data_IF_967879585828
#
_entry.id   IF_967879585828
#
_cell.length_a   1.000
_cell.length_b   1.000
_cell.length_c   1.000
_cell.angle_alpha   90.00
_cell.angle_beta   90.00
_cell.angle_gamma   90.00
#
_symmetry.space_group_name_H-M   'P 1'
#
loop_
_entity.id
_entity.type
_entity.pdbx_description
1 polymer ?
#
# COMPACT_ATOMS: atom_id res chain seq x y z
N UNK A 1 -22.88 -11.82 -21.85
CA UNK A 1 -24.49 -12.22 -21.65
C UNK A 1 -24.76 -13.08 -20.55
N UNK A 2 -24.64 -12.84 -19.22
CA UNK A 2 -24.63 -14.08 -18.11
C UNK A 2 -25.82 -14.67 -18.41
N UNK A 3 -26.24 -16.03 -18.24
CA UNK A 3 -27.63 -17.24 -18.79
C UNK A 3 -27.74 -16.03 -17.23
N UNK A 4 -29.52 -15.53 -17.05
CA UNK A 4 -30.06 -15.20 -16.55
C UNK A 4 -30.88 -16.25 -15.52
N UNK A 5 -30.90 -17.34 -15.91
CA UNK A 5 -31.63 -18.32 -15.00
C UNK A 5 -31.00 -19.24 -13.84
N UNK A 6 -30.04 -19.01 -13.79
CA UNK A 6 -28.80 -19.42 -12.67
C UNK A 6 -28.43 -18.81 -11.65
N UNK A 7 -28.74 -18.55 -10.37
CA UNK A 7 -28.30 -18.05 -9.13
C UNK A 7 -26.94 -18.38 -8.91
N UNK A 8 -25.92 -18.04 -8.43
CA UNK A 8 -24.89 -17.63 -8.19
C UNK A 8 -24.30 -18.95 -7.36
N UNK A 9 -24.90 -19.36 -6.30
CA UNK A 9 -24.69 -20.19 -5.82
C UNK A 9 -24.94 -21.76 -6.28
N UNK A 10 -25.62 -21.93 -7.27
CA UNK A 10 -26.16 -23.03 -7.81
C UNK A 10 -25.21 -23.44 -9.10
N UNK A 11 -24.03 -23.02 -9.49
CA UNK A 11 -23.61 -22.97 -10.91
C UNK A 11 -22.60 -24.27 -10.66
N UNK A 12 -22.25 -24.22 -9.29
CA UNK A 12 -21.29 -25.48 -8.91
C UNK A 12 -21.58 -26.74 -8.83
N UNK A 13 -23.00 -26.86 -8.76
CA UNK A 13 -24.01 -28.25 -8.86
C UNK A 13 -24.28 -28.76 -10.68
N UNK A 14 -24.23 -27.44 -11.46
CA UNK A 14 -24.75 -27.75 -12.78
C UNK A 14 -23.60 -28.03 -13.72
N UNK A 15 -22.42 -28.23 -13.74
CA UNK A 15 -21.29 -28.86 -14.14
C UNK A 15 -20.89 -30.23 -14.30
N UNK A 16 -22.02 -30.55 -12.86
CA UNK A 16 -21.50 -32.03 -12.17
C UNK A 16 -21.50 -33.07 -12.99
N UNK A 17 -20.95 -33.61 -14.55
CA UNK A 17 -20.97 -35.17 -15.00
C UNK A 17 -20.91 -35.82 -13.39
N UNK A 18 -21.73 -36.47 -13.24
CA UNK A 18 -21.59 -37.54 -12.00
C UNK A 18 -20.38 -38.80 -12.58
N UNK A 19 -19.54 -39.02 -12.10
CA UNK A 19 -18.38 -39.96 -11.87
C UNK A 19 -17.59 -39.53 -13.11
N UNK A 20 -17.27 -38.41 -13.12
CA UNK A 20 -16.17 -37.85 -14.18
C UNK A 20 -14.99 -38.82 -14.33
N UNK A 21 -14.13 -39.29 -13.16
CA UNK A 21 -13.47 -40.00 -13.10
C UNK A 21 -13.47 -41.50 -13.58
N UNK A 22 -14.45 -42.27 -12.75
CA UNK A 22 -14.49 -43.48 -13.52
C UNK A 22 -14.72 -43.04 -15.25
N UNK A 23 -15.54 -42.36 -15.76
CA UNK A 23 -15.81 -42.02 -17.62
C UNK A 23 -14.66 -42.27 -17.74
N UNK A 24 -13.46 -41.15 -17.36
CA UNK A 24 -12.43 -40.98 -17.96
C UNK A 24 -11.21 -42.28 -18.16
N UNK A 25 -11.71 -43.13 -17.12
CA UNK A 25 -11.03 -44.51 -17.00
C UNK A 25 -11.39 -45.82 -17.49
N UNK A 26 -12.56 -45.63 -17.81
CA UNK A 26 -13.36 -46.84 -18.98
C UNK A 26 -13.57 -46.55 -20.60
N UNK A 27 -13.87 -47.52 -21.02
CA UNK A 27 -14.27 -47.01 -22.52
C UNK A 27 -15.81 -46.53 -22.40
N UNK A 28 -15.56 -45.48 -22.23
CA UNK A 28 -17.16 -44.21 -22.30
C UNK A 28 -16.82 -43.94 -23.49
N UNK A 29 -18.35 -44.37 -24.19
CA UNK A 29 -18.30 -43.87 -25.60
C UNK A 29 -19.38 -43.00 -25.12
N UNK A 30 -19.58 -41.98 -25.69
CA UNK A 30 -20.75 -40.80 -25.53
C UNK A 30 -21.74 -41.01 -26.40
N UNK A 31 -23.63 -40.85 -26.50
CA UNK A 31 -24.42 -40.95 -27.01
C UNK A 31 -24.36 -39.04 -27.60
N UNK A 32 -24.84 -39.65 -28.98
CA UNK A 32 -24.63 -37.89 -29.69
C UNK A 32 -24.99 -36.94 -28.90
N UNK A 33 -26.48 -37.17 -28.30
CA UNK A 33 -27.54 -36.32 -27.33
C UNK A 33 -26.11 -36.06 -25.86
N UNK A 34 -25.72 -36.98 -25.16
CA UNK A 34 -24.57 -36.60 -23.81
C UNK A 34 -23.22 -36.01 -24.70
N UNK A 35 -22.73 -36.05 -25.94
CA UNK A 35 -21.68 -35.69 -26.64
C UNK A 35 -22.50 -34.03 -26.66
N UNK A 36 -23.62 -33.55 -26.82
CA UNK A 36 -24.62 -32.39 -26.80
C UNK A 36 -24.49 -31.40 -25.59
N UNK A 37 -24.81 -31.99 -24.12
CA UNK A 37 -24.73 -31.90 -22.89
C UNK A 37 -23.44 -31.47 -22.58
N UNK A 38 -22.39 -32.16 -23.27
CA UNK A 38 -21.18 -32.28 -22.70
C UNK A 38 -20.43 -30.92 -23.26
N UNK A 39 -20.56 -30.70 -24.26
CA UNK A 39 -20.26 -29.47 -24.91
C UNK A 39 -21.28 -28.12 -24.41
N UNK A 40 -22.37 -28.22 -24.09
CA UNK A 40 -22.97 -26.95 -23.75
C UNK A 40 -22.14 -26.57 -22.49
N UNK A 41 -22.11 -28.15 -21.56
CA UNK A 41 -21.56 -27.58 -19.64
C UNK A 41 -20.09 -26.79 -20.11
N UNK A 42 -19.54 -27.32 -21.40
CA UNK A 42 -18.39 -26.29 -21.52
C UNK A 42 -18.36 -25.18 -22.04
N UNK A 43 -19.62 -24.86 -22.82
CA UNK A 43 -19.66 -23.75 -23.24
C UNK A 43 -20.01 -23.13 -22.20
N UNK A 44 -21.03 -23.30 -21.39
CA UNK A 44 -21.33 -22.25 -20.33
C UNK A 44 -20.39 -22.16 -18.89
N UNK A 45 -19.10 -22.97 -18.99
CA UNK A 45 -18.08 -22.77 -17.86
C UNK A 45 -17.02 -21.79 -18.26
N UNK A 46 -16.67 -22.34 -19.79
CA UNK A 46 -16.07 -21.14 -20.31
C UNK A 46 -16.47 -19.58 -20.63
N UNK A 47 -17.44 -19.59 -20.65
CA UNK A 47 -18.49 -18.07 -20.24
C UNK A 47 -18.34 -17.89 -18.92
N UNK A 48 -18.31 -18.42 -17.76
CA UNK A 48 -18.20 -18.08 -16.74
C UNK A 48 -16.98 -17.61 -16.00
N UNK A 49 -16.34 -18.63 -16.20
CA UNK A 49 -15.05 -18.46 -16.44
C UNK A 49 -14.73 -16.71 -16.70
N UNK A 50 -14.98 -16.71 -18.07
CA UNK A 50 -15.09 -15.01 -18.72
C UNK A 50 -15.09 -13.94 -17.70
N UNK A 51 -16.40 -14.41 -17.39
CA UNK A 51 -17.19 -13.52 -16.65
C UNK A 51 -16.27 -13.22 -15.10
N UNK A 52 -16.03 -14.24 -14.40
CA UNK A 52 -14.84 -14.54 -13.28
C UNK A 52 -13.97 -13.27 -13.20
N UNK A 53 -13.09 -13.68 -14.43
CA UNK A 53 -11.80 -13.22 -14.88
C UNK A 53 -11.96 -11.88 -15.00
N UNK A 54 -13.03 -11.34 -15.48
CA UNK A 54 -13.20 -9.79 -15.64
C UNK A 54 -13.66 -9.28 -14.52
N UNK A 55 -14.70 -9.60 -13.75
CA UNK A 55 -14.98 -9.62 -12.13
C UNK A 55 -13.38 -9.36 -11.66
N UNK A 56 -12.40 -10.32 -11.38
CA UNK A 56 -11.01 -9.83 -10.97
C UNK A 56 -10.98 -8.91 -11.13
N UNK A 57 -10.45 -8.92 -12.42
CA UNK A 57 -9.50 -7.82 -12.68
C UNK A 57 -10.37 -6.30 -12.70
N UNK A 58 -11.59 -5.98 -12.49
CA UNK A 58 -13.04 -4.85 -12.12
C UNK A 58 -12.13 -4.82 -10.50
N UNK A 59 -12.08 -5.71 -9.35
CA UNK A 59 -12.03 -5.88 -8.37
C UNK A 59 -10.53 -5.27 -7.73
N UNK A 60 -9.50 -5.82 -8.61
CA UNK A 60 -8.00 -5.44 -8.27
C UNK A 60 -7.78 -3.83 -8.66
N UNK A 61 -8.11 -3.77 -9.96
CA UNK A 61 -8.56 -2.35 -9.92
C UNK A 61 -9.23 -1.13 -8.93
N UNK A 62 -10.22 -1.61 -8.30
CA UNK A 62 -10.78 -1.20 -7.36
C UNK A 62 -9.89 -1.12 -6.30
N UNK A 63 -9.20 -2.04 -5.76
CA UNK A 63 -8.00 -2.21 -4.87
C UNK A 63 -7.38 -1.38 -5.09
N UNK A 64 -6.63 -1.17 -5.84
CA UNK A 64 -5.27 -0.11 -6.51
C UNK A 64 -5.57 1.31 -6.59
N UNK A 65 -7.14 1.32 -6.92
CA UNK A 65 -7.89 2.71 -6.77
C UNK A 65 -7.96 3.50 -5.27
N UNK A 66 -8.33 2.68 -4.30
CA UNK A 66 -8.49 2.68 -3.23
C UNK A 66 -7.24 2.78 -2.25
N UNK A 67 -6.30 2.26 -2.37
CA UNK A 67 -4.96 2.00 -2.03
C UNK A 67 -4.40 3.28 -1.97
N UNK A 68 -4.24 3.25 -3.43
CA UNK A 68 -3.54 5.02 -3.51
C UNK A 68 -4.18 5.65 -3.02
N UNK A 69 -5.61 5.84 -3.07
CA UNK A 69 -6.29 7.04 -1.91
C UNK A 69 -6.03 6.94 -0.68
N UNK A 70 -5.71 6.01 -0.27
CA UNK A 70 -5.49 5.87 2.05
C UNK A 70 -4.36 5.92 2.08
N UNK A 71 -3.53 6.18 1.05
CA UNK A 71 -2.06 6.34 1.43
C UNK A 71 -1.34 7.96 1.16
N UNK A 72 -2.58 8.37 -0.01
CA UNK A 72 -2.54 9.89 -0.42
C UNK A 72 -3.00 10.88 1.19
N UNK A 73 -4.72 10.16 1.68
CA UNK A 73 -4.44 10.51 2.54
C UNK A 73 -4.18 10.67 3.63
N UNK A 74 -3.56 9.28 4.35
CA UNK A 74 -2.79 9.33 5.34
C UNK A 74 -1.37 10.03 5.23
N UNK A 75 -0.81 10.40 4.18
CA UNK A 75 0.42 11.42 4.33
C UNK A 75 -0.11 12.83 4.03
N UNK A 76 -1.23 12.87 3.95
CA UNK A 76 -1.95 14.48 3.90
C UNK A 76 -2.04 14.88 5.29
N UNK A 77 -2.96 13.80 6.35
CA UNK A 77 -2.84 13.94 7.44
C UNK A 77 -1.67 14.00 8.33
N UNK A 78 -0.96 12.87 8.22
CA UNK A 78 0.43 13.10 8.83
C UNK A 78 0.96 14.85 8.62
N UNK A 79 1.07 15.19 7.69
CA UNK A 79 1.27 16.72 7.35
C UNK A 79 0.55 17.72 8.11
N UNK A 80 -0.46 17.45 8.19
CA UNK A 80 -1.17 18.28 8.84
C UNK A 80 -0.86 17.85 10.52
N UNK A 81 -0.82 16.76 11.09
CA UNK A 81 -0.73 16.40 12.43
C UNK A 81 0.59 16.77 12.53
N UNK A 82 1.78 17.29 11.95
CA UNK A 82 2.73 17.80 12.08
C UNK A 82 3.24 19.47 12.82
N UNK A 83 1.77 19.68 12.37
CA UNK A 83 1.70 21.31 12.68
C UNK A 83 1.28 21.64 13.70
N UNK A 84 0.71 20.21 14.51
CA UNK A 84 0.53 20.13 16.21
C UNK A 84 1.55 19.84 16.68
N UNK A 85 2.42 19.61 16.27
CA UNK A 85 3.97 18.83 17.27
C UNK A 85 4.55 20.30 17.84
N UNK A 86 4.57 19.51 19.20
CA UNK A 86 5.29 20.47 20.60
C UNK A 86 6.18 21.15 20.10
N UNK A 87 7.05 20.97 19.10
CA UNK A 87 8.31 21.69 18.99
C UNK A 87 7.68 23.08 18.35
N UNK A 88 6.77 23.06 17.54
CA UNK A 88 6.01 24.39 16.90
C UNK A 88 5.65 25.69 17.57
N UNK A 89 5.92 24.83 19.52
CA UNK A 89 5.17 25.77 19.96
C UNK A 89 6.35 26.48 21.05
N UNK A 90 7.75 25.13 21.22
CA UNK A 90 8.77 25.99 21.79
C UNK A 90 9.08 27.16 21.35
N UNK A 91 9.91 28.03 22.76
CA UNK A 91 10.03 29.50 21.90
C UNK A 91 11.29 29.56 21.56
N UNK A 92 11.93 30.62 20.74
CA UNK A 92 13.18 30.29 20.37
C UNK A 92 14.40 29.91 21.06
N UNK A 93 14.50 30.57 22.41
CA UNK A 93 15.42 30.79 23.14
C UNK A 93 15.74 29.39 23.83
N UNK A 94 14.54 28.85 24.21
CA UNK A 94 14.80 27.26 24.55
C UNK A 94 14.92 26.37 23.27
N UNK A 95 14.61 26.45 21.76
CA UNK A 95 15.22 25.80 21.06
C UNK A 95 16.29 26.34 20.74
N UNK A 96 17.16 27.57 21.06
CA UNK A 96 18.44 27.84 21.13
C UNK A 96 19.54 27.29 22.07
N UNK A 97 18.94 26.93 23.17
CA UNK A 97 19.47 26.34 24.23
C UNK A 97 19.65 24.95 23.75
N UNK A 98 18.67 24.11 23.12
CA UNK A 98 18.69 22.77 22.68
C UNK A 98 19.50 22.41 21.86
N UNK A 99 19.93 23.65 20.73
CA UNK A 99 20.63 23.22 19.70
C UNK A 99 22.73 23.75 20.36
N UNK A 100 22.58 24.46 21.35
CA UNK A 100 23.89 24.76 22.06
C UNK A 100 24.59 23.42 22.48
N UNK A 101 23.34 22.76 23.73
CA UNK A 101 23.29 21.31 24.22
C UNK A 101 23.54 20.05 22.98
N UNK A 102 23.08 19.95 22.23
CA UNK A 102 22.94 19.02 20.82
C UNK A 102 24.74 19.42 20.46
N UNK A 103 25.50 20.69 20.61
CA UNK A 103 26.48 20.99 19.58
C UNK A 103 27.47 20.96 21.01
N UNK A 104 27.28 21.55 21.87
CA UNK A 104 28.18 20.73 23.27
C UNK A 104 28.29 19.51 23.34
N UNK A 105 27.16 18.72 23.55
CA UNK A 105 27.19 17.29 24.46
C UNK A 105 28.29 16.11 23.28
N UNK A 106 29.04 15.52 23.96
CA UNK A 106 29.50 14.83 23.21
C UNK A 106 28.80 13.13 22.71
N UNK A 107 27.82 13.61 21.67
CA UNK A 107 27.06 12.87 20.33
C UNK A 107 28.61 12.63 19.52
N UNK A 108 29.13 12.10 20.19
CA UNK A 108 31.35 11.81 19.23
C UNK A 108 31.00 10.46 18.59
N UNK A 109 29.81 10.39 17.74
CA UNK A 109 30.07 9.30 16.87
C UNK A 109 30.36 9.62 15.60
N UNK A 110 30.42 10.84 15.23
CA UNK A 110 31.36 11.07 14.05
C UNK A 110 32.22 12.52 14.15
N UNK A 111 33.42 12.33 13.69
CA UNK A 111 33.81 13.60 13.45
C UNK A 111 33.95 14.35 12.13
N UNK A 112 32.56 14.32 11.73
CA UNK A 112 32.19 15.48 10.48
C UNK A 112 31.17 16.67 11.06
N UNK A 113 31.47 17.71 10.79
CA UNK A 113 30.92 18.94 10.54
C UNK A 113 29.20 18.46 10.41
N UNK A 114 29.11 18.18 9.64
CA UNK A 114 27.46 18.00 8.90
C UNK A 114 26.54 16.92 9.65
N UNK A 115 27.39 16.01 10.57
CA UNK A 115 26.54 15.67 11.44
C UNK A 115 26.05 16.49 12.90
N UNK A 116 26.80 17.72 12.70
CA UNK A 116 26.66 17.92 14.36
C UNK A 116 25.69 19.31 14.41
N UNK A 117 25.10 19.75 13.26
CA UNK A 117 24.20 20.83 12.73
C UNK A 117 22.90 19.88 12.06
N UNK A 118 22.29 18.90 11.91
CA UNK A 118 21.16 18.46 11.63
C UNK A 118 20.17 19.05 11.70
N UNK A 119 20.13 19.96 12.77
CA UNK A 119 19.49 20.65 13.05
C UNK A 119 18.73 21.75 11.85
N UNK A 120 19.56 21.99 11.45
CA UNK A 120 19.80 23.09 10.42
C UNK A 120 19.04 22.71 9.12
N UNK A 121 18.63 21.19 9.03
CA UNK A 121 17.63 21.20 7.71
C UNK A 121 16.31 20.51 8.00
N UNK A 122 16.39 20.66 9.31
CA UNK A 122 14.73 20.61 9.59
C UNK A 122 13.32 21.39 9.23
N UNK A 123 13.55 22.55 9.62
CA UNK A 123 12.56 23.65 8.84
C UNK A 123 13.22 25.10 8.98
N UNK A 124 12.86 25.88 8.38
CA UNK A 124 13.07 27.13 8.09
C UNK A 124 13.67 27.98 9.07
N UNK A 125 12.60 27.56 10.06
CA UNK A 125 12.54 28.32 11.87
C UNK A 125 13.66 27.16 12.50
N UNK A 126 14.17 26.26 12.45
CA UNK A 126 15.28 26.10 13.23
C UNK A 126 16.47 26.35 12.71
N UNK A 127 16.56 26.27 11.40
CA UNK A 127 17.62 27.10 10.85
C UNK A 127 17.79 28.42 11.22
N UNK A 128 16.61 29.42 11.27
CA UNK A 128 16.93 30.61 11.52
C UNK A 128 17.44 30.68 12.73
N UNK A 129 16.57 30.14 14.06
CA UNK A 129 17.30 30.02 15.11
C UNK A 129 18.76 29.54 15.67
N UNK A 130 19.20 28.48 14.68
CA UNK A 130 20.32 28.22 14.72
C UNK A 130 21.31 29.03 14.09
N UNK A 131 21.33 29.66 13.19
CA UNK A 131 22.22 30.69 12.68
C UNK A 131 22.29 31.99 13.42
N UNK A 132 20.81 32.14 14.35
CA UNK A 132 21.27 33.43 14.77
C UNK A 132 21.24 33.31 16.22
N UNK A 133 21.81 32.02 16.52
CA UNK A 133 22.03 32.01 18.34
C UNK A 133 24.00 31.43 17.78
N UNK A 134 24.38 32.49 18.59
CA UNK A 134 25.99 32.76 18.14
C UNK A 134 27.29 31.54 18.94
N UNK A 135 26.55 31.05 20.05
CA UNK A 135 27.50 30.01 20.89
C UNK A 135 27.06 28.67 20.20
N UNK A 136 26.18 28.55 19.04
CA UNK A 136 26.73 26.97 18.55
C UNK A 136 27.89 27.32 17.63
N UNK A 137 28.10 28.67 16.98
CA UNK A 137 29.32 28.88 16.28
C UNK A 137 30.50 29.43 16.67
N UNK A 138 30.58 29.12 17.55
CA UNK A 138 32.24 29.86 18.62
C UNK A 138 33.20 28.48 18.17
N UNK A 139 33.01 27.20 17.71
CA UNK A 139 34.28 26.23 17.74
C UNK A 139 34.15 25.72 16.40
N UNK A 140 34.79 26.93 15.45
CA UNK A 140 34.84 26.48 13.78
C UNK A 140 36.35 25.25 13.85
N UNK A 141 36.27 24.68 13.30
CA UNK A 141 37.35 23.18 13.37
C UNK A 141 37.74 23.75 11.92
N UNK A 142 39.09 23.73 11.33
CA UNK A 142 39.66 24.17 10.18
C UNK A 142 40.12 22.57 9.96
#
# INVERSE_FOLDING_TARGET
MVCQDCSPSSRLYTYHLPDIQNRLRTDFNPSASQLSDIKEMIRCAEDDLKAYRAEILRLESKIVLLSTKSDLLEKHTEKIRSLLSPVRRIPNEVLGNIFSYCCESHFRVSSSWRRRNTFLSVCSRWREVGLTTPQIWTDIYL
#
